data_IF_407720924921
#
_entry.id   IF_407720924921
#
_cell.length_a   1.000
_cell.length_b   1.000
_cell.length_c   1.000
_cell.angle_alpha   90.00
_cell.angle_beta   90.00
_cell.angle_gamma   90.00
#
_symmetry.space_group_name_H-M   'P 1'
#
loop_
_entity.id
_entity.type
_entity.pdbx_description
1 polymer ?
#
# COMPACT_ATOMS: atom_id res chain seq x y z
N UNK A 1 -27.96 -7.78 -54.00
CA UNK A 1 -27.07 -7.51 -53.25
C UNK A 1 -26.92 -7.28 -51.47
N UNK A 2 -28.12 -5.96 -51.67
CA UNK A 2 -28.47 -5.01 -50.57
C UNK A 2 -29.18 -5.83 -48.94
N UNK A 3 -29.41 -7.03 -49.42
CA UNK A 3 -30.24 -7.85 -48.53
C UNK A 3 -29.30 -8.62 -47.38
N UNK A 4 -27.78 -8.73 -47.78
CA UNK A 4 -26.53 -9.35 -47.11
C UNK A 4 -25.78 -8.30 -46.29
N UNK A 5 -25.86 -7.15 -46.72
CA UNK A 5 -25.29 -6.13 -46.36
C UNK A 5 -25.63 -5.78 -44.91
N UNK A 6 -27.24 -5.67 -44.93
CA UNK A 6 -27.89 -5.07 -43.83
C UNK A 6 -28.23 -6.34 -42.57
N UNK A 7 -27.43 -7.74 -42.79
CA UNK A 7 -27.97 -8.87 -42.28
C UNK A 7 -26.85 -8.89 -41.43
N UNK A 8 -25.53 -8.41 -42.27
CA UNK A 8 -24.05 -8.37 -41.99
C UNK A 8 -24.31 -7.01 -40.59
N UNK A 9 -25.04 -6.02 -41.01
CA UNK A 9 -24.65 -4.61 -40.10
C UNK A 9 -25.68 -5.43 -38.86
N UNK A 10 -26.31 -5.61 -38.68
CA UNK A 10 -27.04 -6.33 -37.51
C UNK A 10 -26.33 -7.29 -36.83
N UNK A 11 -25.38 -8.30 -37.36
CA UNK A 11 -24.80 -9.22 -36.28
C UNK A 11 -23.42 -8.43 -36.24
N UNK A 12 -23.14 -7.49 -36.29
CA UNK A 12 -21.60 -6.71 -36.10
C UNK A 12 -22.65 -5.83 -35.19
N UNK A 13 -23.71 -5.29 -35.02
CA UNK A 13 -24.75 -4.24 -33.59
C UNK A 13 -24.07 -5.47 -32.71
N UNK A 14 -24.97 -7.05 -33.17
CA UNK A 14 -25.29 -7.66 -31.86
C UNK A 14 -23.76 -7.92 -31.14
N UNK A 15 -22.96 -8.41 -31.81
CA UNK A 15 -21.25 -8.68 -31.55
C UNK A 15 -21.11 -7.67 -30.53
N UNK A 16 -21.08 -6.06 -30.63
CA UNK A 16 -20.87 -5.47 -30.93
C UNK A 16 -21.41 -5.24 -29.00
N UNK A 17 -22.53 -5.23 -28.96
CA UNK A 17 -23.26 -5.51 -27.89
C UNK A 17 -22.94 -6.56 -26.83
N UNK A 18 -22.96 -7.30 -27.13
CA UNK A 18 -22.58 -8.74 -26.02
C UNK A 18 -20.74 -8.27 -25.84
N UNK A 19 -20.21 -7.92 -26.25
CA UNK A 19 -18.77 -7.35 -25.82
C UNK A 19 -18.96 -6.39 -25.04
N UNK A 20 -19.93 -5.33 -25.11
CA UNK A 20 -20.07 -4.28 -24.41
C UNK A 20 -20.73 -4.78 -22.88
N UNK A 21 -21.60 -6.12 -23.34
CA UNK A 21 -22.23 -6.37 -22.06
C UNK A 21 -20.89 -7.32 -20.89
N UNK A 22 -19.89 -8.12 -21.61
CA UNK A 22 -19.37 -8.81 -20.97
C UNK A 22 -18.19 -7.96 -20.44
N UNK A 23 -17.68 -6.95 -21.23
CA UNK A 23 -17.16 -6.19 -20.48
C UNK A 23 -17.33 -5.48 -19.27
N UNK A 24 -18.40 -5.04 -19.23
CA UNK A 24 -18.91 -4.44 -17.95
C UNK A 24 -19.76 -5.28 -17.01
N UNK A 25 -19.77 -6.59 -17.26
CA UNK A 25 -19.76 -7.60 -16.26
C UNK A 25 -18.36 -7.88 -15.99
N UNK A 26 -17.26 -7.95 -16.39
CA UNK A 26 -15.65 -7.69 -15.53
C UNK A 26 -15.30 -7.09 -14.61
N UNK A 27 -16.19 -5.70 -14.99
CA UNK A 27 -15.87 -4.35 -14.00
C UNK A 27 -16.74 -5.06 -12.88
N UNK A 28 -17.91 -4.91 -12.62
CA UNK A 28 -18.79 -5.29 -11.75
C UNK A 28 -18.49 -6.06 -10.51
N UNK A 29 -17.99 -7.27 -11.58
CA UNK A 29 -17.70 -8.25 -10.10
C UNK A 29 -16.19 -7.75 -9.45
N UNK A 30 -15.38 -6.85 -9.65
CA UNK A 30 -14.26 -6.56 -8.64
C UNK A 30 -14.66 -5.13 -7.48
N UNK A 31 -16.02 -4.94 -7.81
CA UNK A 31 -16.83 -3.72 -7.05
C UNK A 31 -17.39 -4.29 -6.03
N UNK A 32 -16.62 -4.25 -5.02
CA UNK A 32 -17.21 -4.72 -3.43
C UNK A 32 -16.57 -5.84 -3.14
N UNK A 33 -15.82 -6.58 -3.56
CA UNK A 33 -14.16 -7.32 -3.11
C UNK A 33 -13.62 -6.48 -1.80
N UNK A 34 -14.07 -6.38 -0.54
CA UNK A 34 -12.83 -6.66 0.31
C UNK A 34 -11.69 -6.16 0.31
N UNK A 35 -11.40 -4.80 0.51
CA UNK A 35 -10.04 -4.15 -0.07
C UNK A 35 -8.91 -5.21 1.76
N UNK A 36 -8.04 -6.21 0.52
CA UNK A 36 -7.35 -7.11 1.84
C UNK A 36 -6.46 -5.99 2.67
N UNK A 37 -6.60 -5.10 3.02
CA UNK A 37 -6.24 -4.05 4.10
C UNK A 37 -7.13 -3.30 4.75
N UNK A 38 -6.28 -2.71 6.02
CA UNK A 38 -7.43 -2.24 6.89
C UNK A 38 -6.36 -0.55 6.75
N UNK A 39 -6.87 0.38 6.55
CA UNK A 39 -6.29 1.67 6.43
C UNK A 39 -6.53 2.69 7.64
N UNK A 40 -5.33 3.28 8.54
CA UNK A 40 -5.22 4.28 9.50
C UNK A 40 -4.91 5.66 9.46
N UNK A 41 -5.12 6.59 9.63
CA UNK A 41 -4.56 7.89 9.13
C UNK A 41 -4.43 8.41 10.20
N UNK A 42 -3.48 9.95 9.99
CA UNK A 42 -2.78 10.37 10.98
C UNK A 42 -2.61 11.68 10.49
N UNK A 43 -2.69 13.15 10.48
CA UNK A 43 -1.77 14.25 10.42
C UNK A 43 -0.86 14.47 10.66
N UNK A 44 0.26 14.45 10.68
CA UNK A 44 1.89 14.55 10.66
C UNK A 44 2.38 16.03 10.68
N UNK A 45 1.59 16.99 9.68
CA UNK A 45 2.13 18.06 9.65
C UNK A 45 1.00 19.01 9.09
N UNK A 46 1.07 20.03 8.88
CA UNK A 46 0.09 20.80 8.29
C UNK A 46 -0.28 20.70 6.69
N UNK A 47 0.75 20.02 6.51
CA UNK A 47 0.32 19.35 4.58
C UNK A 47 1.25 18.52 4.60
N UNK A 48 0.97 17.68 5.34
CA UNK A 48 0.97 15.88 5.52
C UNK A 48 0.22 14.91 5.90
N UNK A 49 0.02 13.94 5.33
CA UNK A 49 -1.00 12.85 6.36
C UNK A 49 -0.26 12.19 5.85
N UNK A 50 -0.26 11.07 7.36
CA UNK A 50 0.70 9.54 7.52
C UNK A 50 -0.35 8.63 7.09
N UNK A 51 -0.11 7.20 6.52
CA UNK A 51 -0.70 6.53 6.66
C UNK A 51 -0.09 5.39 7.18
N UNK A 52 -0.82 4.24 7.67
CA UNK A 52 -0.52 2.71 7.79
C UNK A 52 -1.87 1.78 7.02
N UNK A 53 -1.22 0.90 5.68
CA UNK A 53 -2.11 -0.07 5.32
C UNK A 53 -1.57 -1.24 6.16
N UNK A 54 -2.86 -1.86 7.32
CA UNK A 54 -2.30 -3.27 7.69
C UNK A 54 -3.05 -4.60 6.46
N UNK A 55 -2.24 -5.13 5.89
CA UNK A 55 -2.79 -6.08 5.20
C UNK A 55 -3.15 -7.15 5.79
N UNK A 56 -3.90 -8.04 5.36
CA UNK A 56 -4.82 -9.62 5.99
C UNK A 56 -4.68 -10.51 5.50
N UNK A 57 -3.88 -10.23 4.47
CA UNK A 57 -3.51 -11.37 3.34
C UNK A 57 -2.07 -11.22 2.66
N UNK A 58 -1.39 -12.28 2.42
CA UNK A 58 0.21 -11.97 1.40
C UNK A 58 0.89 -12.01 2.42
N UNK A 59 2.25 -11.62 1.86
CA UNK A 59 3.40 -11.45 2.66
C UNK A 59 3.99 -10.03 3.11
N UNK A 60 3.27 -9.11 2.52
CA UNK A 60 3.41 -7.92 3.58
C UNK A 60 2.48 -7.64 4.32
N UNK A 61 2.90 -7.14 5.36
CA UNK A 61 2.34 -7.21 6.93
C UNK A 61 1.37 -5.69 7.34
N UNK A 62 2.72 -4.63 6.84
CA UNK A 62 2.45 -3.19 6.43
C UNK A 62 2.60 -2.41 5.90
N UNK A 63 1.85 -1.21 5.23
CA UNK A 63 2.43 -0.30 4.04
C UNK A 63 2.59 1.38 5.27
N UNK A 64 3.80 1.83 5.17
CA UNK A 64 3.06 2.75 5.90
C UNK A 64 3.51 4.38 4.33
N UNK A 65 3.04 4.74 4.34
CA UNK A 65 2.83 6.13 3.07
C UNK A 65 2.78 7.69 3.40
N UNK A 66 2.85 8.42 2.74
CA UNK A 66 2.64 10.10 2.84
C UNK A 66 1.55 10.77 2.12
N UNK A 67 1.19 11.39 2.30
CA UNK A 67 0.07 12.49 0.88
C UNK A 67 0.30 13.75 1.17
N UNK A 68 -0.08 14.78 0.52
CA UNK A 68 -0.08 16.01 0.86
C UNK A 68 1.36 16.24 0.22
N UNK A 69 1.74 17.66 0.36
CA UNK A 69 3.21 18.10 -0.30
C UNK A 69 4.15 17.85 0.72
N UNK A 70 4.08 17.67 1.90
CA UNK A 70 5.22 17.06 2.89
C UNK A 70 6.36 18.10 2.93
N UNK A 71 6.04 19.07 2.75
CA UNK A 71 7.53 19.94 2.36
C UNK A 71 7.98 20.15 3.48
N UNK A 72 7.41 20.49 4.43
CA UNK A 72 7.45 21.08 5.92
C UNK A 72 7.82 19.81 6.74
N UNK A 73 7.77 18.63 6.93
CA UNK A 73 7.53 17.35 7.24
C UNK A 73 9.23 17.17 7.64
N UNK A 74 8.88 16.94 9.38
CA UNK A 74 10.43 16.87 9.74
C UNK A 74 10.35 15.66 10.91
N UNK A 75 11.53 14.69 9.98
CA UNK A 75 11.89 13.92 10.37
C UNK A 75 11.38 12.95 12.03
N UNK A 76 11.59 14.18 12.98
CA UNK A 76 11.09 13.61 14.25
C UNK A 76 9.62 13.17 14.26
N UNK A 77 8.78 14.10 13.36
CA UNK A 77 7.41 14.16 13.39
C UNK A 77 7.26 12.69 12.76
N UNK A 78 7.84 12.02 11.82
CA UNK A 78 8.15 11.24 10.93
C UNK A 78 7.97 9.54 12.23
N UNK A 79 8.78 9.62 12.57
CA UNK A 79 9.81 8.46 13.22
C UNK A 79 8.83 8.53 14.68
N UNK A 80 8.19 9.41 15.36
CA UNK A 80 6.65 9.52 16.03
C UNK A 80 6.09 8.75 15.83
N UNK A 81 5.39 9.16 14.58
CA UNK A 81 3.87 8.69 14.36
C UNK A 81 3.96 7.07 13.95
N UNK A 82 5.42 6.81 13.51
CA UNK A 82 5.65 5.45 12.73
C UNK A 82 5.70 4.59 14.21
N UNK A 83 6.51 5.13 15.08
CA UNK A 83 6.49 4.47 16.46
C UNK A 83 5.12 4.26 17.43
N UNK A 84 4.13 5.30 17.11
CA UNK A 84 2.93 4.99 17.95
C UNK A 84 2.15 4.19 16.95
N UNK A 85 2.37 3.99 15.32
CA UNK A 85 1.89 2.93 15.11
C UNK A 85 2.14 1.80 14.57
N UNK A 86 3.29 1.67 14.91
CA UNK A 86 3.76 0.07 15.08
C UNK A 86 3.27 -0.61 16.60
N UNK A 87 3.53 0.11 17.27
CA UNK A 87 3.09 -0.06 18.49
C UNK A 87 1.78 -0.68 19.11
N UNK A 88 0.53 0.45 18.61
CA UNK A 88 -0.40 0.52 18.79
C UNK A 88 -1.20 -0.69 17.64
N UNK A 89 -0.39 -1.40 16.66
CA UNK A 89 -0.90 -2.04 16.22
C UNK A 89 -0.28 -3.92 16.00
N UNK A 90 0.53 -3.86 16.68
CA UNK A 90 1.76 -5.09 17.12
C UNK A 90 0.87 -6.35 17.03
N UNK A 91 0.62 -6.22 18.31
CA UNK A 91 -0.66 -7.32 18.90
C UNK A 91 -1.72 -7.49 17.55
N UNK A 92 -2.08 -6.67 17.29
CA UNK A 92 -3.84 -7.19 16.18
C UNK A 92 -2.82 -7.42 15.01
N UNK A 93 -1.51 -7.74 14.44
CA UNK A 93 -1.03 -8.10 13.34
C UNK A 93 -1.41 -9.83 13.20
N UNK A 94 -2.47 -10.12 12.37
CA UNK A 94 -2.11 -11.86 11.85
C UNK A 94 -0.86 -12.39 12.13
N UNK A 95 -0.12 -11.81 11.21
CA UNK A 95 1.05 -12.44 10.60
C UNK A 95 2.25 -11.28 11.55
N UNK A 96 2.72 -12.08 11.97
CA UNK A 96 4.39 -11.85 13.08
C UNK A 96 5.68 -11.39 12.02
N UNK A 97 5.40 -12.25 10.94
CA UNK A 97 6.29 -12.43 9.19
C UNK A 97 6.07 -11.75 8.21
N UNK A 98 6.56 -11.35 7.55
CA UNK A 98 6.68 -10.77 6.12
C UNK A 98 7.07 -9.42 5.82
N UNK A 99 6.81 -8.72 5.23
CA UNK A 99 7.53 -7.55 4.32
C UNK A 99 6.13 -6.43 4.99
N UNK A 100 7.21 -4.81 5.89
CA UNK A 100 6.99 -3.73 5.89
C UNK A 100 7.46 -2.62 5.16
N UNK A 101 6.59 -2.30 3.84
CA UNK A 101 7.16 -1.36 3.29
C UNK A 101 7.14 0.15 4.14
N UNK A 102 7.90 0.90 3.94
CA UNK A 102 7.73 2.47 3.96
C UNK A 102 7.95 3.43 2.84
N UNK A 103 7.67 4.46 2.62
CA UNK A 103 7.55 5.25 1.97
C UNK A 103 7.82 6.49 2.39
N UNK A 104 9.00 7.35 1.97
CA UNK A 104 9.73 8.53 2.11
C UNK A 104 9.80 9.42 1.35
N UNK A 105 9.80 10.85 1.96
CA UNK A 105 9.89 11.94 1.23
C UNK A 105 10.93 12.87 1.36
N UNK A 106 12.15 13.02 0.91
CA UNK A 106 13.43 13.71 0.43
C UNK A 106 14.00 13.86 1.97
N UNK A 107 14.66 12.29 2.62
CA UNK A 107 15.51 12.07 3.40
C UNK A 107 16.71 12.43 3.06
N UNK A 108 17.55 13.45 3.97
CA UNK A 108 19.00 13.62 3.72
C UNK A 108 19.88 12.50 3.93
N UNK A 109 19.80 11.93 4.88
CA UNK A 109 20.56 10.99 5.34
C UNK A 109 19.30 9.47 5.45
N UNK A 110 19.24 9.03 4.53
CA UNK A 110 18.19 7.89 4.13
C UNK A 110 18.84 6.69 4.73
N UNK A 111 20.41 6.46 5.49
CA UNK A 111 21.25 5.57 5.81
C UNK A 111 20.86 5.58 7.05
N UNK A 112 20.69 6.81 7.62
CA UNK A 112 20.90 7.01 9.49
C UNK A 112 19.27 6.89 9.46
N UNK A 113 18.36 6.86 8.82
CA UNK A 113 16.97 6.85 9.02
C UNK A 113 16.03 6.01 9.01
N UNK A 114 16.65 4.78 7.72
CA UNK A 114 16.67 3.51 7.82
C UNK A 114 17.16 2.92 9.18
N UNK A 115 18.11 3.52 9.79
CA UNK A 115 18.51 2.31 10.50
C UNK A 115 17.94 2.88 12.00
N UNK A 116 17.50 4.00 12.23
CA UNK A 116 16.04 4.45 13.14
C UNK A 116 15.33 3.82 12.92
N UNK A 117 14.38 3.43 11.19
CA UNK A 117 13.54 2.64 11.42
C UNK A 117 13.58 1.18 11.92
N UNK A 118 14.43 0.90 11.02
CA UNK A 118 14.77 -0.80 11.69
C UNK A 118 14.84 -0.84 13.32
N UNK A 119 15.91 0.50 13.81
CA UNK A 119 15.81 0.07 15.15
C UNK A 119 14.28 0.18 15.89
N UNK A 120 13.82 0.91 15.68
CA UNK A 120 12.37 0.89 16.36
C UNK A 120 11.37 -0.17 16.04
N UNK A 121 11.69 -0.63 14.91
CA UNK A 121 10.73 -2.09 14.57
C UNK A 121 11.45 -3.07 15.34
N UNK A 122 12.60 -3.07 15.58
CA UNK A 122 12.98 -4.51 16.51
C UNK A 122 12.98 -4.14 17.95
N UNK A 123 12.77 -3.05 18.51
CA UNK A 123 12.32 -3.09 19.78
C UNK A 123 10.68 -3.53 20.00
N UNK A 124 10.30 -2.59 18.76
CA UNK A 124 8.51 -2.86 19.62
C UNK A 124 8.33 -4.17 19.01
N UNK A 125 8.94 -4.73 18.22
CA UNK A 125 8.23 -6.20 17.25
C UNK A 125 9.41 -7.15 18.04
N UNK A 126 10.06 -7.02 18.77
CA UNK A 126 11.06 -7.95 19.60
C UNK A 126 10.98 -9.14 18.08
N UNK A 127 11.27 -8.76 17.11
CA UNK A 127 11.72 -9.60 16.00
C UNK A 127 13.02 -9.32 14.90
N UNK A 128 13.61 -10.63 14.23
CA UNK A 128 14.49 -9.92 13.49
C UNK A 128 13.81 -8.92 12.08
N UNK A 129 14.78 -8.02 12.11
CA UNK A 129 14.30 -7.22 11.02
C UNK A 129 15.84 -6.40 10.96
N UNK A 130 15.86 -7.07 9.20
CA UNK A 130 16.63 -6.25 7.90
C UNK A 130 16.57 -5.24 7.19
N UNK A 131 17.21 -4.28 6.24
CA UNK A 131 16.50 -3.86 5.17
C UNK A 131 16.08 -5.04 3.99
N UNK A 132 15.37 -5.06 3.28
CA UNK A 132 15.53 -6.13 2.48
C UNK A 132 15.67 -5.46 0.46
N UNK A 133 15.18 -4.27 0.25
CA UNK A 133 15.01 -3.28 -0.75
C UNK A 133 14.83 -1.95 -0.58
N UNK A 134 15.69 -1.14 -1.43
CA UNK A 134 15.88 0.48 -0.82
C UNK A 134 15.84 1.06 -2.18
N UNK A 135 14.47 2.16 -2.63
CA UNK A 135 14.20 2.34 -3.67
C UNK A 135 14.37 3.98 -3.01
N UNK A 136 14.27 5.06 -4.60
CA UNK A 136 14.50 6.59 -4.46
C UNK A 136 13.75 7.10 -3.24
N UNK A 137 12.44 6.42 -3.21
CA UNK A 137 11.00 7.23 -2.17
C UNK A 137 10.52 6.45 -1.26
N UNK A 138 11.57 5.33 -0.95
CA UNK A 138 10.51 4.19 -0.46
C UNK A 138 11.61 2.75 -0.08
N UNK A 139 11.54 2.09 0.66
CA UNK A 139 12.13 0.83 1.13
C UNK A 139 11.41 -0.43 2.01
N UNK A 140 11.77 -1.26 2.12
CA UNK A 140 11.08 -2.29 2.32
C UNK A 140 12.12 -3.34 3.78
N UNK A 141 11.11 -3.69 4.55
CA UNK A 141 11.66 -4.24 5.85
C UNK A 141 11.67 -5.59 5.40
N UNK A 142 12.41 -6.31 5.80
CA UNK A 142 11.54 -8.74 6.34
C UNK A 142 11.82 -8.41 7.59
N UNK A 143 10.28 -8.73 8.48
CA UNK A 143 10.70 -9.37 9.43
C UNK A 143 10.53 -11.17 9.14
N UNK A 144 11.50 -11.78 10.12
CA UNK A 144 11.46 -12.82 10.82
C UNK A 144 11.24 -13.24 11.49
N UNK A 145 11.26 -14.75 12.08
CA UNK A 145 11.19 -15.08 13.73
C UNK A 145 12.72 -15.27 13.88
N UNK A 146 13.24 -14.71 15.16
CA UNK A 146 14.05 -14.82 16.02
C UNK A 146 14.28 -16.53 15.91
#
# INVERSE_FOLDING_TARGET
MIKKSRLNFIVYGITIILFAIIACKKYDDEIGIPENYILTENRISNDCVFFQMRFTKGDYILKYSLSGSCKNLKEEAYLKSYSIYIDSNYDNLKNKKGYIMIDHYKVSDIELFQRKIIWITKKKLDSSVSLFESNENSFTLILSNN
#
